data_IF_447216650857
#
_entry.id   IF_447216650857
#
_cell.length_a   1.000
_cell.length_b   1.000
_cell.length_c   1.000
_cell.angle_alpha   90.00
_cell.angle_beta   90.00
_cell.angle_gamma   90.00
#
_symmetry.space_group_name_H-M   'P 1'
#
loop_
_entity.id
_entity.type
_entity.pdbx_description
1 polymer ?
#
# COMPACT_ATOMS: atom_id res chain seq x y z
N UNK A 1 -5.94 -15.24 -2.49
CA UNK A 1 -6.38 -15.52 -1.06
C UNK A 1 -7.94 -14.94 -1.14
N UNK A 2 -8.88 -14.34 -1.70
CA UNK A 2 -10.11 -13.91 -1.83
C UNK A 2 -11.03 -15.42 -2.35
N UNK A 3 -10.48 -16.59 -3.32
CA UNK A 3 -11.03 -17.79 -3.33
C UNK A 3 -10.84 -18.78 -2.26
N UNK A 4 -9.41 -18.83 -1.34
CA UNK A 4 -9.58 -19.54 -0.41
C UNK A 4 -9.96 -19.13 0.85
N UNK A 5 -10.37 -18.39 1.05
CA UNK A 5 -11.38 -17.97 1.84
C UNK A 5 -12.19 -17.96 2.06
N UNK A 6 -13.28 -17.93 0.37
CA UNK A 6 -14.47 -18.76 -0.16
C UNK A 6 -14.85 -20.20 0.46
N UNK A 7 -13.48 -20.66 -0.28
CA UNK A 7 -13.14 -22.34 0.15
C UNK A 7 -13.46 -22.57 2.04
N UNK A 8 -12.55 -21.66 2.44
CA UNK A 8 -12.50 -21.94 4.44
C UNK A 8 -13.71 -22.03 4.57
N UNK A 9 -14.49 -20.07 4.42
CA UNK A 9 -15.74 -20.08 4.87
C UNK A 9 -16.91 -21.09 4.65
N UNK A 10 -17.04 -21.31 3.39
CA UNK A 10 -18.11 -22.72 2.68
C UNK A 10 -18.46 -23.56 3.76
N UNK A 11 -16.61 -24.34 4.08
CA UNK A 11 -16.49 -25.53 4.73
C UNK A 11 -16.90 -25.58 6.03
N UNK A 12 -17.06 -23.97 6.81
CA UNK A 12 -17.37 -23.87 7.70
C UNK A 12 -18.85 -23.75 7.75
N UNK A 13 -19.53 -23.46 7.38
CA UNK A 13 -20.96 -23.49 6.90
C UNK A 13 -21.23 -24.99 6.46
N UNK A 14 -20.71 -25.64 5.65
CA UNK A 14 -21.13 -26.97 5.63
C UNK A 14 -21.05 -28.12 7.18
N UNK A 15 -19.94 -28.08 7.95
CA UNK A 15 -19.61 -28.60 9.11
C UNK A 15 -20.89 -27.72 10.37
N UNK A 16 -21.16 -26.33 9.79
CA UNK A 16 -22.31 -26.04 11.25
C UNK A 16 -23.54 -26.29 10.40
N UNK A 17 -23.74 -26.71 9.27
CA UNK A 17 -25.28 -27.65 9.07
C UNK A 17 -25.16 -28.61 9.54
N UNK A 18 -23.81 -29.53 9.37
CA UNK A 18 -23.77 -30.86 9.48
C UNK A 18 -24.06 -31.18 11.06
N UNK A 19 -23.44 -30.58 11.95
CA UNK A 19 -23.24 -30.30 13.66
C UNK A 19 -25.02 -29.80 13.65
N UNK A 20 -25.49 -29.03 13.32
CA UNK A 20 -27.02 -28.60 13.17
C UNK A 20 -28.10 -29.91 13.38
N UNK A 21 -27.76 -30.70 12.19
CA UNK A 21 -28.43 -31.85 11.61
C UNK A 21 -28.33 -33.19 12.28
N UNK A 22 -27.19 -33.33 12.76
CA UNK A 22 -27.04 -34.38 13.93
C UNK A 22 -27.66 -33.89 15.67
N UNK A 23 -28.03 -33.10 15.44
CA UNK A 23 -28.13 -31.85 16.81
C UNK A 23 -29.66 -32.35 16.58
N UNK A 24 -30.26 -31.74 15.39
CA UNK A 24 -31.91 -31.96 15.35
C UNK A 24 -32.20 -33.59 15.29
N UNK A 25 -31.41 -34.24 14.79
CA UNK A 25 -32.21 -35.98 14.71
C UNK A 25 -32.07 -36.22 16.18
N UNK A 26 -30.68 -35.84 17.33
CA UNK A 26 -30.69 -36.55 18.39
C UNK A 26 -31.83 -35.99 19.17
N UNK A 27 -32.16 -34.51 19.06
CA UNK A 27 -32.79 -33.92 19.67
C UNK A 27 -34.31 -34.37 19.35
N UNK A 28 -34.69 -35.02 18.51
CA UNK A 28 -35.89 -35.58 17.95
C UNK A 28 -36.05 -36.79 18.96
N UNK A 29 -35.23 -37.48 18.84
CA UNK A 29 -35.24 -38.76 19.68
C UNK A 29 -35.44 -38.47 21.02
N UNK A 30 -35.00 -37.52 21.70
CA UNK A 30 -35.44 -37.16 23.07
C UNK A 30 -36.79 -37.02 23.49
N UNK A 31 -37.17 -37.71 24.72
CA UNK A 31 -38.27 -37.48 25.19
C UNK A 31 -38.46 -36.39 25.77
N UNK A 32 -39.02 -35.54 26.00
CA UNK A 32 -39.71 -34.31 26.97
C UNK A 32 -40.82 -34.91 27.89
N UNK A 33 -40.87 -34.42 29.32
CA UNK A 33 -41.65 -34.55 30.17
C UNK A 33 -43.02 -33.98 29.26
N UNK A 34 -44.05 -34.77 29.82
CA UNK A 34 -45.85 -33.98 29.56
C UNK A 34 -45.88 -33.05 30.21
N UNK A 35 -45.45 -32.21 31.29
CA UNK A 35 -45.66 -31.55 32.17
C UNK A 35 -45.74 -29.85 31.97
N UNK A 36 -46.77 -29.45 31.53
CA UNK A 36 -46.95 -28.53 30.93
C UNK A 36 -46.56 -26.77 31.44
N UNK A 37 -46.07 -27.06 32.88
CA UNK A 37 -45.52 -25.89 33.19
C UNK A 37 -43.67 -26.18 33.85
N UNK A 38 -43.18 -27.43 33.48
CA UNK A 38 -41.79 -27.38 32.77
C UNK A 38 -41.80 -26.82 32.01
N UNK A 39 -42.08 -27.40 30.62
CA UNK A 39 -42.70 -26.86 29.41
C UNK A 39 -42.32 -25.41 28.82
N UNK A 40 -43.23 -24.64 29.91
CA UNK A 40 -43.76 -23.10 30.02
C UNK A 40 -41.86 -22.62 30.33
N UNK A 41 -41.49 -22.68 31.42
CA UNK A 41 -40.37 -22.85 32.09
C UNK A 41 -39.01 -22.76 31.14
N UNK A 42 -38.96 -24.01 30.43
CA UNK A 42 -38.08 -24.44 29.21
C UNK A 42 -38.18 -23.36 28.10
N UNK A 43 -39.34 -23.04 27.62
CA UNK A 43 -39.11 -22.24 26.46
C UNK A 43 -38.64 -20.64 26.74
N UNK A 44 -39.55 -19.80 28.05
CA UNK A 44 -38.93 -18.45 28.50
C UNK A 44 -37.67 -18.51 29.37
N UNK A 45 -36.84 -19.81 29.34
CA UNK A 45 -36.07 -19.84 29.68
C UNK A 45 -34.99 -19.98 28.43
N UNK A 46 -35.45 -20.48 27.30
CA UNK A 46 -35.04 -20.24 25.88
C UNK A 46 -35.14 -18.90 25.28
N UNK A 47 -35.95 -18.52 25.40
CA UNK A 47 -36.51 -16.78 24.76
C UNK A 47 -35.74 -15.74 25.75
N UNK A 48 -35.35 -15.78 26.75
CA UNK A 48 -34.66 -15.30 27.53
C UNK A 48 -32.79 -15.65 27.22
N UNK A 49 -32.07 -16.66 27.19
CA UNK A 49 -31.01 -17.07 26.41
C UNK A 49 -30.57 -16.41 24.81
N UNK A 50 -31.87 -16.57 24.82
CA UNK A 50 -31.41 -16.34 23.09
C UNK A 50 -31.52 -14.83 22.55
N UNK A 51 -32.31 -14.06 23.46
CA UNK A 51 -32.37 -12.26 23.57
C UNK A 51 -30.97 -11.90 24.00
N UNK A 52 -30.05 -12.52 25.81
CA UNK A 52 -29.16 -12.41 26.46
C UNK A 52 -28.16 -12.39 25.07
N UNK A 53 -27.86 -13.89 23.94
CA UNK A 53 -26.92 -13.72 23.34
C UNK A 53 -26.83 -12.87 21.86
N UNK A 54 -28.18 -12.25 21.58
CA UNK A 54 -28.29 -11.85 20.47
C UNK A 54 -27.44 -9.71 21.04
N UNK A 55 -28.11 -9.69 22.45
CA UNK A 55 -27.18 -8.60 23.28
C UNK A 55 -25.92 -8.39 22.89
N UNK A 56 -25.19 -9.50 23.39
CA UNK A 56 -24.04 -10.04 23.34
C UNK A 56 -23.11 -9.55 22.32
N UNK A 57 -23.64 -10.63 20.82
CA UNK A 57 -23.52 -10.50 19.34
C UNK A 57 -23.50 -8.93 18.97
N UNK A 58 -24.10 -8.76 18.91
CA UNK A 58 -24.51 -7.29 18.87
C UNK A 58 -23.56 -6.22 19.18
N UNK A 59 -23.48 -6.33 20.94
CA UNK A 59 -22.35 -5.42 21.43
C UNK A 59 -21.16 -5.86 20.70
N UNK A 60 -20.46 -7.00 20.59
CA UNK A 60 -18.94 -7.21 20.19
C UNK A 60 -19.64 -6.88 18.79
N UNK A 61 -20.58 -7.09 17.80
CA UNK A 61 -20.27 -6.48 16.71
C UNK A 61 -20.06 -5.30 16.53
N UNK A 62 -20.80 -4.45 17.06
CA UNK A 62 -20.64 -3.09 17.25
C UNK A 62 -18.97 -2.38 17.90
N UNK A 63 -18.27 -3.14 19.01
CA UNK A 63 -17.62 -2.41 19.43
C UNK A 63 -16.38 -2.90 18.59
N UNK A 64 -16.43 -4.16 17.72
CA UNK A 64 -15.49 -4.65 16.90
C UNK A 64 -15.72 -3.30 15.31
N UNK A 65 -17.33 -2.99 15.01
CA UNK A 65 -17.05 -1.78 14.16
C UNK A 65 -16.77 -0.28 14.41
N UNK A 66 -16.85 -0.08 15.92
CA UNK A 66 -16.24 1.45 16.51
C UNK A 66 -14.35 1.27 16.44
N UNK A 67 -14.46 0.38 16.97
CA UNK A 67 -12.57 0.06 16.62
C UNK A 67 -12.21 0.05 15.16
N UNK A 68 -13.26 -0.71 14.32
CA UNK A 68 -12.39 -0.44 13.04
C UNK A 68 -13.07 1.13 12.30
N UNK A 69 -13.79 1.44 12.94
CA UNK A 69 -14.11 2.86 12.81
C UNK A 69 -13.07 4.06 12.91
N UNK A 70 -11.97 3.38 13.66
CA UNK A 70 -10.71 4.96 13.96
C UNK A 70 -10.34 4.52 12.27
N UNK A 71 -10.69 3.83 11.41
CA UNK A 71 -10.03 3.82 9.84
C UNK A 71 -10.87 4.23 9.39
N UNK A 72 -11.88 4.33 9.04
CA UNK A 72 -12.86 5.52 7.99
C UNK A 72 -14.30 5.34 8.67
N UNK A 73 -14.54 6.82 8.73
CA UNK A 73 -16.12 6.72 9.13
C UNK A 73 -16.99 6.55 8.15
N UNK A 74 -16.99 5.66 6.75
CA UNK A 74 -17.54 4.95 6.10
C UNK A 74 -18.42 3.85 6.35
N UNK A 75 -17.63 3.09 7.59
CA UNK A 75 -18.24 1.38 8.35
C UNK A 75 -19.98 1.18 7.75
N UNK A 76 -20.44 1.80 8.72
CA UNK A 76 -21.48 1.22 8.89
C UNK A 76 -22.31 0.35 7.51
N UNK A 77 -22.17 0.92 6.55
CA UNK A 77 -23.12 0.45 5.37
C UNK A 77 -22.51 -1.08 5.01
N UNK A 78 -20.92 -0.66 5.13
CA UNK A 78 -20.62 -2.37 4.92
C UNK A 78 -20.42 -3.19 6.23
N UNK A 79 -20.66 -2.89 7.26
CA UNK A 79 -21.25 -3.84 8.84
C UNK A 79 -22.83 -4.13 8.72
N UNK A 80 -23.24 -3.75 7.83
CA UNK A 80 -25.14 -4.09 7.40
C UNK A 80 -24.85 -4.78 5.76
N UNK A 81 -24.52 -5.60 6.18
CA UNK A 81 -24.39 -6.28 4.55
C UNK A 81 -26.04 -7.34 4.46
N UNK A 82 -26.17 -7.75 3.51
CA UNK A 82 -27.58 -8.47 3.21
C UNK A 82 -27.40 -10.14 4.15
N UNK A 83 -26.59 -10.46 3.93
CA UNK A 83 -25.74 -11.70 5.05
C UNK A 83 -26.08 -11.50 6.67
N UNK A 84 -25.03 -10.24 7.18
CA UNK A 84 -25.50 -9.61 8.32
C UNK A 84 -27.26 -9.75 8.73
N UNK A 85 -28.00 -9.05 7.99
CA UNK A 85 -29.22 -8.55 7.99
C UNK A 85 -29.97 -9.85 8.25
N UNK A 86 -30.11 -10.76 7.48
CA UNK A 86 -30.74 -12.21 7.57
C UNK A 86 -30.14 -13.06 8.66
N UNK A 87 -29.04 -13.28 9.02
CA UNK A 87 -28.47 -13.61 10.09
C UNK A 87 -29.56 -13.22 11.27
N UNK A 88 -28.61 -11.34 11.51
CA UNK A 88 -30.14 -10.92 12.37
C UNK A 88 -31.86 -11.38 12.56
N UNK A 89 -32.16 -11.24 11.24
CA UNK A 89 -33.69 -11.73 11.67
C UNK A 89 -34.03 -12.43 11.65
N UNK A 90 -32.93 -13.63 11.21
CA UNK A 90 -33.16 -15.49 11.77
C UNK A 90 -32.73 -15.16 13.05
N UNK A 91 -31.89 -14.35 14.09
CA UNK A 91 -31.75 -14.35 15.10
C UNK A 91 -33.19 -13.71 16.35
N UNK A 92 -33.48 -12.99 15.80
CA UNK A 92 -35.01 -12.21 16.13
C UNK A 92 -36.11 -13.11 16.13
N UNK A 93 -35.94 -13.56 14.57
CA UNK A 93 -37.18 -14.88 14.58
C UNK A 93 -36.65 -16.09 15.84
N UNK A 94 -35.61 -16.80 15.89
CA UNK A 94 -35.66 -17.50 16.76
C UNK A 94 -35.69 -17.36 18.55
N UNK A 95 -35.89 -15.90 18.44
CA UNK A 95 -36.03 -15.41 20.21
C UNK A 95 -37.72 -14.96 20.17
N UNK A 96 -38.32 -14.89 19.03
CA UNK A 96 -39.96 -14.42 18.86
C UNK A 96 -40.81 -15.60 19.20
N UNK A 97 -40.05 -17.26 18.31
CA UNK A 97 -40.90 -18.39 17.83
C UNK A 97 -41.07 -18.83 19.73
N UNK A 98 -40.19 -19.06 20.53
CA UNK A 98 -40.60 -19.12 21.88
C UNK A 98 -41.80 -18.70 22.43
N UNK A 99 -41.46 -17.25 22.46
CA UNK A 99 -42.48 -16.48 22.97
C UNK A 99 -43.71 -16.63 22.78
N UNK A 100 -44.48 -16.71 21.24
CA UNK A 100 -45.94 -17.11 20.74
C UNK A 100 -45.55 -18.63 20.85
N UNK A 101 -45.44 -19.82 21.14
CA UNK A 101 -45.13 -20.64 21.33
C UNK A 101 -45.71 -21.01 22.80
N UNK A 102 -45.13 -20.25 23.37
CA UNK A 102 -45.73 -20.07 24.80
C UNK A 102 -47.01 -20.20 25.59
N UNK A 103 -47.84 -19.77 24.60
CA UNK A 103 -49.37 -19.61 24.82
C UNK A 103 -50.05 -21.29 24.27
N UNK A 104 -49.33 -22.20 23.84
CA UNK A 104 -49.90 -23.40 23.22
C UNK A 104 -48.24 -24.23 23.88
N UNK A 105 -48.14 -24.19 25.25
CA UNK A 105 -46.92 -25.13 25.29
C UNK A 105 -46.79 -26.71 24.81
N UNK A 106 -46.09 -27.19 23.96
CA UNK A 106 -45.99 -28.72 23.92
C UNK A 106 -44.92 -28.80 23.77
N UNK A 107 -44.62 -30.20 23.67
CA UNK A 107 -43.35 -31.17 23.31
C UNK A 107 -42.90 -30.52 22.18
N UNK A 108 -44.17 -30.92 21.11
CA UNK A 108 -43.36 -30.18 19.16
C UNK A 108 -42.99 -28.65 19.70
N UNK A 109 -43.69 -27.63 20.01
CA UNK A 109 -43.12 -26.20 20.23
C UNK A 109 -41.55 -26.56 20.55
N UNK A 110 -41.26 -26.90 22.04
CA UNK A 110 -40.33 -26.90 22.24
C UNK A 110 -39.14 -27.49 21.43
N UNK A 111 -39.44 -28.69 20.57
CA UNK A 111 -38.86 -28.86 19.47
C UNK A 111 -38.80 -28.33 18.65
N UNK A 112 -39.50 -27.42 18.06
CA UNK A 112 -39.01 -26.29 17.42
C UNK A 112 -38.45 -25.07 17.45
N UNK A 113 -38.73 -24.54 18.96
CA UNK A 113 -37.67 -23.81 19.01
C UNK A 113 -36.65 -24.30 19.75
N UNK A 114 -36.32 -25.33 20.18
CA UNK A 114 -34.79 -25.80 20.41
C UNK A 114 -33.75 -25.72 19.07
N UNK A 115 -34.53 -26.17 18.03
CA UNK A 115 -34.19 -26.54 16.80
C UNK A 115 -33.39 -24.96 16.34
N UNK A 116 -34.46 -24.28 16.39
CA UNK A 116 -34.35 -22.65 15.74
C UNK A 116 -33.40 -22.11 16.69
N UNK A 117 -33.29 -22.29 17.33
CA UNK A 117 -32.24 -21.88 18.72
C UNK A 117 -30.96 -22.39 18.22
N UNK A 118 -30.74 -23.80 18.63
CA UNK A 118 -29.60 -24.51 18.11
C UNK A 118 -28.85 -24.01 17.02
N UNK A 119 -29.90 -24.04 15.77
CA UNK A 119 -29.35 -23.54 13.93
C UNK A 119 -28.76 -21.90 14.00
N UNK A 120 -29.50 -21.12 14.86
CA UNK A 120 -29.11 -19.89 15.25
C UNK A 120 -27.59 -19.72 15.78
N UNK A 121 -27.23 -20.91 16.98
CA UNK A 121 -26.12 -20.94 17.81
C UNK A 121 -25.13 -21.12 16.86
N UNK A 122 -25.28 -22.31 15.77
CA UNK A 122 -24.51 -22.78 15.45
C UNK A 122 -23.68 -22.12 14.28
N UNK A 123 -24.64 -22.00 13.60
CA UNK A 123 -24.25 -20.47 12.77
C UNK A 123 -23.83 -19.08 13.48
N UNK A 124 -23.38 -18.77 14.46
CA UNK A 124 -22.89 -18.09 14.98
C UNK A 124 -21.24 -17.84 14.50
N UNK A 125 -21.04 -19.04 14.49
CA UNK A 125 -19.34 -19.71 14.34
C UNK A 125 -19.12 -19.32 12.89
N UNK A 126 -19.78 -20.10 11.82
CA UNK A 126 -19.48 -19.36 10.12
C UNK A 126 -19.72 -17.65 10.05
N UNK A 127 -20.66 -17.01 11.18
CA UNK A 127 -21.20 -15.76 10.90
C UNK A 127 -20.06 -15.17 12.06
N UNK A 128 -19.35 -14.89 12.68
CA UNK A 128 -18.62 -14.03 13.39
C UNK A 128 -17.37 -14.15 12.66
N UNK A 129 -16.54 -15.65 12.18
CA UNK A 129 -15.92 -15.72 11.24
C UNK A 129 -15.63 -14.86 9.71
N UNK A 130 -16.78 -14.72 9.47
CA UNK A 130 -16.96 -13.69 8.25
C UNK A 130 -17.00 -12.59 8.45
N UNK A 131 -18.02 -12.20 9.75
CA UNK A 131 -17.90 -10.95 10.11
C UNK A 131 -16.32 -9.76 10.45
N UNK A 132 -15.97 -10.73 10.96
CA UNK A 132 -14.17 -10.44 11.24
C UNK A 132 -13.13 -10.08 10.05
N UNK A 133 -13.34 -11.29 9.70
CA UNK A 133 -12.67 -11.30 8.26
C UNK A 133 -13.03 -9.78 7.45
N UNK A 134 -14.12 -10.04 7.42
CA UNK A 134 -14.90 -8.66 6.49
C UNK A 134 -14.07 -7.49 6.79
N UNK A 135 -14.16 -6.42 8.28
CA UNK A 135 -14.23 -6.31 9.28
C UNK A 135 -12.57 -5.46 9.24
N UNK A 136 -11.59 -6.47 8.86
CA UNK A 136 -10.36 -6.97 9.07
C UNK A 136 -10.01 -5.88 7.71
N UNK A 137 -8.66 -5.11 8.42
CA UNK A 137 -8.10 -3.83 7.62
C UNK A 137 -7.78 -4.22 5.74
N UNK A 138 -7.38 -5.63 6.08
CA UNK A 138 -7.14 -6.08 4.77
C UNK A 138 -8.13 -6.09 3.87
N UNK A 139 -9.42 -6.99 4.07
CA UNK A 139 -10.02 -7.06 3.66
C UNK A 139 -11.07 -5.61 3.57
N UNK A 140 -11.12 -4.54 3.82
CA UNK A 140 -11.37 -3.41 3.74
C UNK A 140 -10.60 -2.50 2.69
N UNK A 141 -9.05 -2.50 2.70
CA UNK A 141 -8.40 -2.08 1.82
C UNK A 141 -8.54 -2.74 0.45
N UNK A 142 -8.69 -3.79 0.10
CA UNK A 142 -9.06 -4.82 -0.92
C UNK A 142 -10.62 -4.17 -1.43
N UNK A 143 -11.49 -4.22 -0.42
CA UNK A 143 -13.00 -3.54 -1.33
C UNK A 143 -12.37 -2.33 -1.61
N UNK A 144 -12.04 -1.05 -0.71
CA UNK A 144 -11.86 0.21 -1.28
C UNK A 144 -11.12 0.41 -2.15
N UNK A 145 -9.73 -0.54 -2.47
CA UNK A 145 -9.04 0.07 -3.58
C UNK A 145 -9.76 -0.67 -5.11
N UNK A 146 -10.54 -1.97 -4.76
CA UNK A 146 -11.68 -2.10 -5.78
C UNK A 146 -12.78 -1.76 -6.42
N UNK A 147 -13.05 -0.82 -5.48
CA UNK A 147 -14.28 0.20 -5.77
C UNK A 147 -13.79 1.42 -6.25
N UNK A 148 -12.47 1.71 -6.08
CA UNK A 148 -11.67 3.10 -6.44
C UNK A 148 -11.46 2.86 -7.65
N UNK A 149 -10.78 1.40 -8.33
CA UNK A 149 -10.46 1.37 -9.31
C UNK A 149 -11.95 0.81 -10.36
N UNK A 150 -12.52 0.40 -10.06
CA UNK A 150 -14.18 0.68 -10.94
C UNK A 150 -14.89 2.00 -11.28
N UNK A 151 -14.62 3.21 -10.18
CA UNK A 151 -15.08 4.68 -10.25
C UNK A 151 -13.95 4.99 -11.69
N UNK A 152 -12.37 5.18 -10.88
CA UNK A 152 -11.76 5.44 -11.92
C UNK A 152 -11.65 4.85 -13.25
N UNK A 153 -11.92 3.62 -13.42
CA UNK A 153 -11.86 3.13 -15.12
C UNK A 153 -13.46 3.58 -15.90
N UNK A 154 -14.38 3.74 -14.65
CA UNK A 154 -15.35 4.80 -15.29
C UNK A 154 -15.93 5.98 -15.13
N UNK A 155 -14.54 6.59 -14.93
CA UNK A 155 -14.30 7.99 -15.32
C UNK A 155 -15.60 8.86 -13.67
N UNK A 156 -15.32 8.17 -13.02
CA UNK A 156 -16.33 8.87 -12.07
C UNK A 156 -14.94 9.63 -10.71
N UNK A 157 -14.94 10.00 -9.95
CA UNK A 157 -14.25 10.35 -8.72
C UNK A 157 -14.21 9.14 -7.91
N UNK A 158 -13.04 8.88 -7.32
CA UNK A 158 -12.68 7.80 -6.54
C UNK A 158 -12.61 8.04 -4.87
N UNK A 159 -13.60 8.49 -4.17
CA UNK A 159 -13.71 8.85 -2.91
C UNK A 159 -13.02 7.75 -1.80
N UNK A 160 -13.02 6.52 -2.34
CA UNK A 160 -12.48 5.45 -1.64
C UNK A 160 -10.62 5.74 -1.66
N UNK A 161 -9.82 6.32 -2.51
CA UNK A 161 -8.82 6.68 -2.64
C UNK A 161 -8.42 7.23 -0.87
N UNK A 162 -9.18 8.78 -0.76
CA UNK A 162 -9.16 9.14 0.62
C UNK A 162 -9.31 8.26 1.72
N UNK A 163 -10.48 7.28 1.85
CA UNK A 163 -10.48 6.72 2.41
C UNK A 163 -9.13 5.69 2.88
N UNK A 164 -8.29 5.42 1.83
CA UNK A 164 -6.92 4.49 2.22
C UNK A 164 -5.95 5.64 2.17
N UNK A 165 -6.16 6.94 1.80
CA UNK A 165 -5.41 7.50 2.74
C UNK A 165 -5.51 7.39 4.01
N UNK A 166 -6.67 7.81 4.79
CA UNK A 166 -6.69 7.72 5.81
C UNK A 166 -6.44 6.44 6.75
N UNK A 167 -6.77 5.28 6.25
CA UNK A 167 -5.90 3.90 6.80
C UNK A 167 -4.63 4.07 6.95
N UNK A 168 -3.86 4.62 6.08
CA UNK A 168 -2.26 4.45 5.68
C UNK A 168 -1.87 5.44 6.66
N UNK A 169 -2.85 6.44 6.64
CA UNK A 169 -2.07 7.27 8.15
C UNK A 169 -2.14 7.45 9.30
N UNK A 170 -3.17 6.29 9.14
CA UNK A 170 -3.82 5.61 11.21
C UNK A 170 -2.81 4.75 10.99
N UNK A 171 -2.69 3.71 10.25
CA UNK A 171 -1.66 2.83 10.88
C UNK A 171 -0.43 2.89 10.75
N UNK A 172 0.09 4.26 10.48
CA UNK A 172 1.18 5.00 10.46
C UNK A 172 1.71 5.14 12.32
N UNK A 173 0.36 6.29 12.46
CA UNK A 173 0.13 6.50 13.74
C UNK A 173 0.40 5.51 14.28
N UNK A 174 -0.02 4.29 14.23
CA UNK A 174 -0.48 3.19 15.34
C UNK A 174 0.94 2.14 15.27
N UNK A 175 1.91 2.85 14.31
CA UNK A 175 2.88 1.52 13.60
C UNK A 175 2.80 0.49 13.50
N UNK A 176 1.15 0.21 13.24
CA UNK A 176 0.91 -0.67 11.99
C UNK A 176 1.48 -0.63 10.69
N UNK A 177 3.08 -1.32 10.33
CA UNK A 177 3.90 -1.49 9.34
C UNK A 177 2.74 -2.23 8.46
N UNK A 178 2.61 -3.20 8.78
CA UNK A 178 2.12 -4.49 7.98
C UNK A 178 0.84 -3.81 6.90
N UNK A 179 -0.33 -3.23 8.16
CA UNK A 179 -1.22 -2.28 7.12
C UNK A 179 -0.74 -1.13 6.51
N UNK A 180 0.29 -0.40 7.21
CA UNK A 180 0.59 0.44 6.30
C UNK A 180 1.16 0.35 5.11
N UNK A 181 2.18 -1.05 4.89
CA UNK A 181 2.43 -1.48 3.45
C UNK A 181 1.25 -1.65 2.87
N UNK A 182 0.48 -2.26 3.35
CA UNK A 182 -0.89 -2.87 2.43
C UNK A 182 -1.23 -1.67 1.98
N UNK A 183 -1.82 -0.38 2.79
CA UNK A 183 -2.36 0.39 2.50
C UNK A 183 -1.55 1.52 1.32
N UNK A 184 -0.58 1.39 1.03
CA UNK A 184 0.30 1.54 0.24
C UNK A 184 0.62 1.09 -1.42
N UNK A 185 0.71 -0.47 -0.94
CA UNK A 185 0.15 -0.91 -1.99
C UNK A 185 -1.10 -1.08 -2.76
N UNK A 186 -2.02 -0.79 -2.54
CA UNK A 186 -2.81 -0.88 -2.77
C UNK A 186 -3.30 0.68 -3.48
N UNK A 187 -2.63 2.07 -2.79
CA UNK A 187 -2.47 3.36 -3.91
C UNK A 187 -1.82 3.09 -4.35
N UNK A 188 -0.76 2.11 -4.87
CA UNK A 188 0.32 2.24 -5.93
C UNK A 188 -0.44 1.19 -7.35
N UNK A 189 -1.20 0.26 -6.43
CA UNK A 189 -1.93 -0.35 -7.68
C UNK A 189 -3.27 0.48 -8.46
N UNK A 190 -3.57 1.75 -7.63
CA UNK A 190 -4.40 2.39 -8.20
C UNK A 190 -3.54 3.40 -8.97
N UNK A 191 -2.44 3.96 -8.83
CA UNK A 191 -1.49 4.76 -9.64
C UNK A 191 -1.01 3.79 -10.64
N UNK A 192 -1.08 2.42 -11.18
CA UNK A 192 -0.88 1.94 -12.57
C UNK A 192 -1.83 1.24 -12.95
N UNK A 193 -3.04 1.54 -12.85
CA UNK A 193 -4.38 1.28 -13.30
C UNK A 193 -4.33 1.81 -14.58
N UNK A 194 -4.90 0.93 -15.78
CA UNK A 194 -5.08 1.02 -16.96
C UNK A 194 -6.45 2.14 -17.33
N UNK A 195 -6.25 3.21 -17.19
CA UNK A 195 -7.21 4.46 -17.22
C UNK A 195 -7.15 5.51 -18.43
N UNK A 196 -8.29 5.61 -18.91
CA UNK A 196 -8.46 6.89 -20.10
C UNK A 196 -7.74 7.76 -19.25
N UNK A 197 -6.19 8.12 -19.58
CA UNK A 197 -5.54 9.39 -19.00
C UNK A 197 -6.35 10.78 -19.16
N UNK A 198 -7.37 10.78 -20.32
CA UNK A 198 -7.52 12.52 -20.11
C UNK A 198 -8.89 12.66 -19.38
N UNK A 199 -10.03 11.29 -19.18
CA UNK A 199 -11.02 11.94 -17.94
C UNK A 199 -10.54 11.46 -16.78
N UNK A 200 -9.66 11.15 -16.22
CA UNK A 200 -8.77 10.46 -15.35
C UNK A 200 -7.81 11.03 -14.17
N UNK A 201 -7.26 12.21 -15.06
CA UNK A 201 -6.38 13.69 -14.61
C UNK A 201 -5.91 13.79 -13.62
N UNK A 202 -7.55 14.47 -13.21
CA UNK A 202 -7.85 14.98 -11.81
C UNK A 202 -7.77 13.77 -10.48
N UNK A 203 -8.61 12.71 -10.73
CA UNK A 203 -8.38 11.70 -10.05
C UNK A 203 -7.12 11.08 -9.37
N UNK A 204 -5.89 11.12 -10.38
CA UNK A 204 -4.97 10.10 -10.35
C UNK A 204 -4.20 11.26 -9.76
N UNK A 205 -4.16 12.87 -9.71
CA UNK A 205 -3.58 13.92 -9.04
C UNK A 205 -3.86 13.75 -7.52
N UNK A 206 -5.18 13.44 -7.21
CA UNK A 206 -4.94 12.79 -5.62
C UNK A 206 -4.50 12.03 -5.21
N UNK A 207 -4.53 10.75 -5.79
CA UNK A 207 -3.52 9.73 -5.43
C UNK A 207 -1.99 10.20 -5.38
N UNK A 208 -1.32 10.98 -6.58
CA UNK A 208 -0.65 11.53 -6.26
C UNK A 208 -0.19 12.16 -5.01
N UNK A 209 -0.78 13.28 -4.93
CA UNK A 209 -1.10 14.15 -3.69
C UNK A 209 -0.63 12.72 -2.29
N UNK A 210 -1.60 12.28 -2.12
CA UNK A 210 -1.53 11.04 -0.83
C UNK A 210 -0.67 10.43 -0.90
N UNK A 211 -0.30 9.73 -1.80
CA UNK A 211 1.08 9.11 -1.98
C UNK A 211 2.51 9.75 -1.41
N UNK A 212 2.44 11.04 -1.69
CA UNK A 212 3.55 11.96 -1.51
C UNK A 212 3.42 12.56 0.11
N UNK A 213 2.31 12.75 0.39
CA UNK A 213 1.58 13.25 2.06
C UNK A 213 2.19 12.20 2.69
N UNK A 214 2.25 10.97 2.42
CA UNK A 214 2.07 9.93 3.24
C UNK A 214 3.74 9.36 3.15
N UNK A 215 4.37 9.41 2.13
CA UNK A 215 5.69 9.59 2.14
C UNK A 215 6.26 10.54 3.22
N UNK A 216 5.77 11.83 2.94
CA UNK A 216 6.53 12.68 3.94
C UNK A 216 6.23 12.71 5.35
N UNK A 217 4.96 12.49 5.64
CA UNK A 217 4.87 12.16 6.76
C UNK A 217 5.48 10.95 7.35
N UNK A 218 5.57 9.91 6.51
CA UNK A 218 6.40 8.77 6.69
C UNK A 218 8.27 9.31 7.24
N UNK A 219 8.96 10.20 7.19
CA UNK A 219 10.07 10.92 7.44
C UNK A 219 10.09 10.84 8.74
N UNK A 220 9.78 11.13 9.84
CA UNK A 220 9.82 10.86 11.28
C UNK A 220 10.47 9.54 11.52
N UNK A 221 9.83 8.55 10.94
CA UNK A 221 9.99 7.00 11.25
C UNK A 221 10.50 6.18 10.06
N UNK A 222 11.91 5.71 10.71
CA UNK A 222 13.33 5.32 9.53
C UNK A 222 12.61 3.86 9.17
N UNK A 223 11.83 3.22 9.57
CA UNK A 223 11.00 2.07 9.10
C UNK A 223 9.97 2.55 8.12
N UNK A 224 9.11 3.25 8.62
CA UNK A 224 7.55 3.89 7.61
C UNK A 224 8.25 4.45 6.64
N UNK A 225 9.71 5.56 6.39
CA UNK A 225 10.36 5.95 5.19
C UNK A 225 10.40 4.92 4.22
N UNK A 226 10.85 3.84 4.84
CA UNK A 226 11.48 2.89 4.01
C UNK A 226 10.78 1.99 3.31
N UNK A 227 9.74 1.77 3.99
CA UNK A 227 8.48 1.02 3.13
C UNK A 227 7.83 2.01 2.28
N UNK A 228 8.09 3.63 2.79
CA UNK A 228 7.13 4.11 1.75
C UNK A 228 7.95 4.46 0.01
N UNK A 229 9.66 4.48 0.10
CA UNK A 229 10.53 4.39 -0.58
C UNK A 229 10.19 3.05 -1.77
N UNK A 230 10.44 2.06 -1.17
CA UNK A 230 10.28 0.80 -1.34
C UNK A 230 9.28 0.69 -2.58
N UNK A 231 7.94 1.11 -1.57
CA UNK A 231 6.41 0.57 -2.80
C UNK A 231 6.76 1.71 -3.76
N UNK A 232 7.02 2.67 -3.43
CA UNK A 232 7.38 4.08 -4.42
C UNK A 232 8.49 3.57 -5.82
N UNK A 233 9.05 3.01 -5.37
CA UNK A 233 10.27 2.26 -6.20
C UNK A 233 9.80 1.03 -6.93
N UNK A 234 8.66 0.21 -6.25
CA UNK A 234 8.54 -0.68 -6.95
C UNK A 234 7.27 -0.50 -8.29
N UNK A 235 6.28 0.23 -7.74
CA UNK A 235 6.03 1.02 -8.79
C UNK A 235 6.15 1.77 -9.80
N UNK A 236 7.52 2.18 -9.91
CA UNK A 236 8.13 3.30 -10.97
C UNK A 236 8.35 1.91 -11.48
N UNK A 237 9.36 0.57 -11.32
CA UNK A 237 9.41 -0.29 -11.94
C UNK A 237 8.68 -0.59 -12.67
N UNK A 238 7.42 -0.94 -12.36
CA UNK A 238 6.04 -1.36 -13.26
C UNK A 238 5.95 -0.62 -14.36
N UNK A 239 6.06 0.36 -14.22
CA UNK A 239 5.39 1.69 -14.66
C UNK A 239 6.73 1.69 -15.63
N UNK A 240 8.29 1.66 -15.43
CA UNK A 240 8.84 2.09 -16.99
C UNK A 240 8.84 0.56 -17.80
N UNK A 241 8.72 -0.62 -17.01
CA UNK A 241 8.50 -1.71 -17.61
C UNK A 241 7.57 -1.77 -18.80
N UNK A 242 6.12 -1.02 -18.25
CA UNK A 242 4.76 -0.51 -19.00
C UNK A 242 4.63 0.46 -20.11
N UNK A 243 5.91 1.00 -19.96
CA UNK A 243 6.42 2.42 -20.77
C UNK A 243 4.80 3.46 -20.68
N UNK A 244 4.89 3.86 -19.54
CA UNK A 244 3.59 4.75 -18.94
C UNK A 244 4.66 6.32 -18.60
N UNK A 245 4.41 6.46 -19.87
CA UNK A 245 5.38 7.95 -19.98
C UNK A 245 4.85 8.87 -18.93
N UNK A 246 3.65 9.28 -18.80
CA UNK A 246 3.34 10.68 -17.83
C UNK A 246 3.22 9.60 -16.33
N UNK A 247 3.80 8.61 -16.31
CA UNK A 247 3.53 8.05 -14.49
C UNK A 247 4.53 8.01 -13.74
N UNK A 248 5.90 7.23 -14.90
CA UNK A 248 7.04 7.29 -14.46
C UNK A 248 7.94 8.56 -13.98
N UNK A 249 7.78 10.40 -14.61
CA UNK A 249 8.13 11.13 -14.10
C UNK A 249 7.11 11.52 -12.83
N UNK A 250 5.81 11.23 -11.99
CA UNK A 250 5.42 11.54 -11.59
C UNK A 250 5.87 10.61 -9.99
N UNK A 251 5.98 9.61 -10.17
CA UNK A 251 6.93 8.79 -9.18
C UNK A 251 8.15 9.23 -8.67
N UNK A 252 8.78 9.50 -10.16
CA UNK A 252 10.23 10.33 -9.58
C UNK A 252 10.15 11.48 -8.74
N UNK A 253 8.77 12.66 -9.04
CA UNK A 253 9.00 13.46 -8.68
C UNK A 253 8.47 13.60 -7.20
N UNK A 254 7.96 12.44 -6.49
CA UNK A 254 7.52 11.93 -5.25
C UNK A 254 8.77 12.05 -4.43
N UNK A 255 9.79 10.63 -5.45
CA UNK A 255 10.79 10.30 -4.61
C UNK A 255 11.94 11.73 -4.62
N UNK A 256 11.77 12.36 -5.44
CA UNK A 256 12.36 13.98 -5.23
C UNK A 256 12.16 14.46 -3.79
N UNK A 257 10.53 14.89 -3.57
CA UNK A 257 10.09 15.55 -2.49
C UNK A 257 10.59 14.33 -1.34
N UNK A 258 10.67 13.74 -1.07
CA UNK A 258 10.95 12.45 0.07
C UNK A 258 12.50 13.10 0.29
N UNK A 259 13.33 12.47 -1.00
CA UNK A 259 15.01 12.82 -0.43
C UNK A 259 15.35 13.92 -0.77
N UNK A 260 14.70 14.89 -0.96
CA UNK A 260 15.36 16.52 -0.89
C UNK A 260 14.93 16.45 0.63
N UNK A 261 13.90 16.75 0.89
CA UNK A 261 13.14 16.51 2.53
C UNK A 261 14.13 15.84 3.75
N UNK A 262 14.65 14.64 3.19
CA UNK A 262 15.49 13.71 3.84
C UNK A 262 16.61 14.04 3.91
N UNK A 263 17.07 14.79 2.86
CA UNK A 263 18.91 15.10 2.98
C UNK A 263 18.60 16.63 3.67
N UNK A 264 18.06 18.15 3.17
CA UNK A 264 17.59 18.30 4.00
C UNK A 264 17.65 18.71 5.60
N UNK A 265 17.53 17.49 6.35
CA UNK A 265 16.92 17.16 7.68
C UNK A 265 18.14 16.25 7.88
N UNK A 266 19.29 16.39 7.59
CA UNK A 266 20.34 15.57 7.64
C UNK A 266 19.95 13.95 7.53
N UNK A 267 19.22 13.32 6.91
CA UNK A 267 18.85 12.20 7.63
C UNK A 267 19.25 10.97 6.26
N UNK A 268 20.44 10.46 6.86
CA UNK A 268 21.12 9.44 6.08
C UNK A 268 20.90 8.91 4.84
N UNK A 269 19.91 7.93 6.29
CA UNK A 269 19.45 6.12 5.93
C UNK A 269 18.13 6.58 4.81
N UNK A 270 17.87 7.89 5.01
CA UNK A 270 16.30 7.82 3.70
C UNK A 270 17.21 8.90 3.08
N UNK A 271 17.82 9.72 2.62
CA UNK A 271 18.69 9.90 1.32
C UNK A 271 19.26 8.91 0.93
N UNK A 272 19.79 7.64 1.10
CA UNK A 272 20.72 6.70 1.03
C UNK A 272 19.55 5.70 0.15
N UNK A 273 18.41 5.45 0.75
CA UNK A 273 17.41 5.03 0.20
C UNK A 273 16.64 4.97 -1.21
N UNK A 274 16.72 6.89 -0.79
CA UNK A 274 15.81 7.22 -1.79
C UNK A 274 16.87 7.37 -2.92
N UNK A 275 18.24 7.50 -3.05
CA UNK A 275 19.41 7.69 -4.10
C UNK A 275 19.19 5.88 -4.79
N UNK A 276 18.98 4.69 -4.22
CA UNK A 276 19.04 3.93 -4.79
C UNK A 276 17.76 3.50 -5.19
N UNK A 277 16.60 4.03 -4.69
CA UNK A 277 15.50 3.89 -5.43
C UNK A 277 15.18 4.55 -6.77
N UNK A 278 15.99 6.09 -6.97
CA UNK A 278 16.17 7.24 -8.11
C UNK A 278 17.20 6.12 -9.47
N UNK A 279 18.25 5.63 -8.79
CA UNK A 279 18.94 5.20 -9.78
C UNK A 279 18.83 3.74 -10.14
N UNK A 280 17.75 3.04 -9.33
CA UNK A 280 17.02 1.71 -9.92
C UNK A 280 15.80 2.38 -11.12
N UNK A 281 15.55 3.25 -10.52
CA UNK A 281 13.70 3.88 -11.43
C UNK A 281 14.79 4.70 -13.02
N UNK A 282 15.69 5.33 -13.14
CA UNK A 282 16.24 5.68 -14.00
C UNK A 282 17.16 4.89 -14.53
N UNK A 283 17.90 3.92 -14.15
CA UNK A 283 18.26 2.54 -15.07
C UNK A 283 17.26 2.10 -16.13
N UNK A 284 16.56 1.51 -15.41
CA UNK A 284 15.20 0.49 -15.82
C UNK A 284 14.32 2.22 -16.73
N UNK A 285 14.52 2.94 -16.78
CA UNK A 285 13.57 4.07 -17.49
C UNK A 285 14.47 4.12 -19.01
N UNK A 286 16.12 4.27 -19.10
CA UNK A 286 17.09 4.26 -19.86
C UNK A 286 17.01 3.35 -20.48
N UNK A 287 16.45 1.60 -19.76
CA UNK A 287 16.66 0.12 -20.86
C UNK A 287 15.72 0.33 -21.13
N UNK A 288 14.44 0.72 -21.01
CA UNK A 288 13.08 1.63 -21.74
C UNK A 288 12.96 2.34 -22.47
N UNK A 289 14.10 3.35 -23.16
CA UNK A 289 13.90 4.06 -24.01
C UNK A 289 12.90 5.28 -23.42
N UNK A 290 12.97 5.46 -22.09
CA UNK A 290 12.31 6.39 -21.81
C UNK A 290 13.09 7.81 -21.18
N UNK A 291 13.64 8.41 -22.30
CA UNK A 291 15.05 9.45 -21.83
C UNK A 291 14.79 10.47 -20.85
N UNK A 292 13.96 10.92 -20.93
CA UNK A 292 13.22 12.00 -20.33
C UNK A 292 13.28 12.09 -18.55
N UNK A 293 12.61 10.76 -18.16
CA UNK A 293 12.55 10.32 -17.03
C UNK A 293 14.20 10.01 -16.40
N UNK A 294 15.12 9.18 -17.79
CA UNK A 294 16.02 8.82 -16.80
C UNK A 294 16.95 10.38 -16.82
N UNK A 295 16.48 10.90 -17.21
CA UNK A 295 17.50 12.57 -17.43
C UNK A 295 16.93 13.26 -16.21
N UNK A 296 15.41 12.73 -15.71
CA UNK A 296 15.08 13.87 -14.60
C UNK A 296 15.90 12.67 -13.35
N UNK A 297 15.74 11.95 -13.02
CA UNK A 297 16.60 10.78 -11.81
C UNK A 297 17.78 11.50 -11.86
N UNK A 298 18.47 11.21 -13.33
CA UNK A 298 20.14 11.98 -12.91
C UNK A 298 20.12 13.65 -12.20
N UNK A 299 19.02 14.38 -12.48
CA UNK A 299 18.93 15.82 -12.34
C UNK A 299 18.86 15.57 -11.03
N UNK A 300 17.98 14.99 -10.09
CA UNK A 300 17.59 14.96 -8.43
C UNK A 300 18.74 14.16 -8.16
N UNK A 301 19.41 13.15 -8.36
CA UNK A 301 20.69 12.57 -7.83
C UNK A 301 21.63 13.63 -7.77
N UNK A 302 21.66 14.54 -8.97
CA UNK A 302 22.97 15.53 -8.48
C UNK A 302 22.56 16.71 -7.53
N UNK A 303 21.29 17.05 -7.23
CA UNK A 303 20.74 17.73 -6.56
C UNK A 303 21.11 17.04 -4.92
N UNK A 304 20.62 15.70 -5.12
CA UNK A 304 20.73 14.96 -3.55
C UNK A 304 21.91 15.12 -3.41
N UNK A 305 22.80 15.04 -3.86
CA UNK A 305 24.79 14.74 -3.80
C UNK A 305 24.68 16.20 -3.14
N UNK A 306 24.77 17.47 -3.95
CA UNK A 306 25.06 19.21 -3.02
C UNK A 306 24.26 18.62 -1.82
N UNK A 307 23.15 18.51 -1.64
CA UNK A 307 22.88 18.60 -0.31
C UNK A 307 23.54 17.46 0.71
N UNK A 308 23.62 16.93 0.05
CA UNK A 308 24.54 15.23 1.22
C UNK A 308 26.01 15.99 1.46
N UNK A 309 26.48 16.87 0.07
CA UNK A 309 27.95 17.19 0.85
C UNK A 309 28.14 18.55 1.30
N UNK A 310 26.56 19.84 1.31
CA UNK A 310 26.38 20.56 2.50
C UNK A 310 26.27 19.49 3.91
N UNK A 311 25.48 18.91 3.96
CA UNK A 311 24.81 18.40 5.55
C UNK A 311 26.43 17.36 5.85
N UNK A 312 27.06 17.36 5.31
CA UNK A 312 28.10 15.90 5.75
C UNK A 312 27.69 14.85 5.42
N UNK A 313 26.91 14.33 5.00
CA UNK A 313 26.58 13.20 4.77
C UNK A 313 27.28 12.37 3.53
N UNK A 314 28.73 12.13 4.17
CA UNK A 314 29.73 11.56 3.01
C UNK A 314 29.72 9.98 2.27
N UNK A 315 28.67 9.38 3.22
CA UNK A 315 28.43 8.03 3.13
C UNK A 315 27.32 7.77 2.10
N UNK A 316 26.35 8.98 1.82
CA UNK A 316 25.35 8.84 0.46
C UNK A 316 26.12 9.69 -0.94
N UNK A 317 27.01 10.10 -1.01
CA UNK A 317 27.90 10.61 -1.87
C UNK A 317 28.12 9.41 -2.91
N UNK A 318 29.17 8.43 -2.62
CA UNK A 318 29.52 7.14 -3.30
C UNK A 318 28.44 6.66 -4.17
N UNK A 319 27.12 6.58 -3.34
CA UNK A 319 26.59 5.65 -4.03
C UNK A 319 25.30 6.75 -5.03
N UNK A 320 25.61 7.93 -5.18
CA UNK A 320 24.80 9.13 -5.88
C UNK A 320 25.77 8.69 -7.31
N UNK A 321 27.33 9.55 -7.13
CA UNK A 321 27.83 8.99 -8.16
C UNK A 321 28.09 7.66 -8.94
N UNK A 322 27.80 6.78 -8.15
CA UNK A 322 27.27 5.29 -8.89
C UNK A 322 26.04 5.00 -9.36
N UNK A 323 24.87 5.38 -8.95
CA UNK A 323 23.43 5.35 -9.32
C UNK A 323 23.69 6.28 -10.68
N UNK A 324 24.47 7.80 -10.69
CA UNK A 324 24.21 8.14 -12.03
C UNK A 324 25.03 7.50 -12.98
N UNK A 325 26.43 7.39 -12.83
CA UNK A 325 27.21 6.24 -13.36
C UNK A 325 26.85 5.20 -14.44
N UNK A 326 25.82 4.49 -13.43
CA UNK A 326 24.84 3.21 -14.08
C UNK A 326 23.56 3.52 -14.71
N UNK A 327 23.52 4.76 -14.72
CA UNK A 327 21.87 5.33 -15.43
C UNK A 327 22.86 5.62 -16.68
N UNK A 328 23.77 6.95 -16.48
CA UNK A 328 24.25 7.41 -17.59
C UNK A 328 25.00 6.25 -18.46
N UNK A 329 25.67 5.31 -18.19
CA UNK A 329 26.11 4.24 -18.93
C UNK A 329 25.29 3.41 -19.82
N UNK A 330 24.12 3.12 -18.97
CA UNK A 330 23.06 2.17 -19.93
C UNK A 330 22.15 3.37 -20.76
N UNK A 331 22.08 4.46 -20.24
CA UNK A 331 21.48 5.80 -21.87
C UNK A 331 22.66 5.66 -22.98
N UNK A 332 23.47 5.65 -22.72
CA UNK A 332 24.75 5.63 -23.86
C UNK A 332 24.94 4.80 -24.82
N UNK A 333 24.80 3.45 -23.78
CA UNK A 333 24.05 2.29 -24.77
C UNK A 333 22.87 1.86 -25.19
N UNK A 334 21.68 2.73 -25.07
CA UNK A 334 20.89 2.78 -25.34
C UNK A 334 20.19 3.47 -26.68
N UNK A 335 21.04 4.55 -26.68
CA UNK A 335 21.41 5.58 -27.68
C UNK A 335 20.73 6.94 -27.52
N UNK A 336 20.37 7.09 -26.18
CA UNK A 336 19.69 7.94 -25.29
C UNK A 336 20.79 9.30 -24.78
N UNK A 337 20.65 10.16 -26.00
CA UNK A 337 22.07 11.33 -25.99
C UNK A 337 21.92 12.10 -24.68
N UNK A 338 20.24 12.83 -24.46
CA UNK A 338 20.21 13.61 -23.31
C UNK A 338 20.79 13.50 -22.28
N UNK A 339 20.02 11.97 -21.82
CA UNK A 339 20.37 11.68 -20.85
C UNK A 339 21.78 11.06 -20.30
N UNK A 340 22.77 10.63 -21.47
CA UNK A 340 24.22 9.96 -20.78
C UNK A 340 24.24 11.75 -21.06
N UNK A 341 24.52 12.83 -21.74
CA UNK A 341 25.30 13.90 -21.35
C UNK A 341 24.44 14.82 -20.14
N UNK A 342 23.35 14.30 -19.69
CA UNK A 342 23.44 15.08 -18.09
C UNK A 342 23.99 14.36 -17.15
N UNK A 343 24.19 13.56 -17.71
CA UNK A 343 25.04 12.03 -16.92
C UNK A 343 26.42 12.84 -16.86
N UNK A 344 27.18 12.79 -17.69
CA UNK A 344 28.54 13.44 -18.11
C UNK A 344 28.32 14.63 -17.17
N UNK A 345 27.57 15.74 -17.38
CA UNK A 345 27.49 17.19 -17.03
C UNK A 345 27.47 16.69 -15.44
N UNK A 346 26.97 16.19 -14.92
CA UNK A 346 26.63 15.91 -13.69
C UNK A 346 27.63 15.52 -12.94
N UNK A 347 28.04 14.24 -13.60
CA UNK A 347 29.77 13.58 -13.12
C UNK A 347 30.59 14.90 -12.51
N UNK A 348 30.77 15.35 -14.06
CA UNK A 348 31.85 16.63 -13.70
C UNK A 348 32.00 17.85 -12.90
N UNK A 349 30.65 18.19 -12.30
CA UNK A 349 29.97 19.17 -11.09
C UNK A 349 30.06 18.44 -10.23
N UNK A 350 30.00 16.94 -9.83
CA UNK A 350 30.07 16.64 -8.90
C UNK A 350 31.85 16.61 -8.50
N UNK A 351 32.54 16.54 -9.39
CA UNK A 351 33.95 16.19 -9.47
C UNK A 351 34.71 17.59 -8.77
N UNK A 352 34.17 18.56 -9.60
CA UNK A 352 34.72 19.82 -9.02
C UNK A 352 34.08 20.31 -7.81
N UNK A 353 32.97 20.02 -7.50
CA UNK A 353 31.87 20.49 -6.12
C UNK A 353 32.69 19.86 -4.42
N UNK A 354 33.17 18.28 -4.87
CA UNK A 354 33.95 17.73 -4.14
C UNK A 354 35.26 18.19 -3.62
N UNK A 355 35.79 18.55 -4.97
CA UNK A 355 37.53 18.94 -4.64
C UNK A 355 37.31 20.43 -3.72
N UNK A 356 36.44 21.34 -4.23
CA UNK A 356 35.94 22.63 -3.76
C UNK A 356 36.16 22.30 -2.07
N UNK A 357 35.05 21.48 -2.29
CA UNK A 357 35.00 21.09 -0.61
C UNK A 357 35.89 20.02 0.15
N UNK A 358 36.45 19.42 0.06
CA UNK A 358 38.11 18.67 0.00
C UNK A 358 37.71 17.41 -0.17
N UNK A 359 36.31 16.47 -0.72
CA UNK A 359 36.47 15.30 -0.36
C UNK A 359 36.97 14.38 -1.97
N UNK A 360 38.07 14.22 -1.93
CA UNK A 360 38.83 14.33 -2.76
C UNK A 360 38.75 12.37 -3.18
N UNK A 361 37.85 11.79 -2.63
CA UNK A 361 37.87 10.19 -2.84
C UNK A 361 36.45 10.29 -3.67
N UNK A 362 35.26 10.96 -3.62
CA UNK A 362 34.48 11.18 -4.22
C UNK A 362 34.37 11.92 -5.45
N UNK A 363 35.58 12.83 -5.54
CA UNK A 363 36.45 13.73 -6.73
C UNK A 363 36.56 12.49 -7.62
N UNK A 364 37.68 11.72 -7.47
CA UNK A 364 38.53 10.56 -7.67
C UNK A 364 37.20 9.21 -8.24
N UNK A 365 35.90 8.90 -7.85
CA UNK A 365 35.21 8.24 -8.06
C UNK A 365 34.41 8.63 -9.07
N UNK A 366 34.24 10.35 -9.18
CA UNK A 366 33.50 10.88 -10.23
C UNK A 366 34.15 10.89 -11.65
N UNK A 367 35.35 10.81 -11.60
CA UNK A 367 36.35 11.27 -12.61
C UNK A 367 36.73 9.09 -12.93
N UNK A 368 36.57 7.87 -12.52
CA UNK A 368 36.23 7.01 -12.97
C UNK A 368 35.19 6.52 -13.18
N UNK A 369 33.82 7.30 -13.43
CA UNK A 369 32.97 7.21 -13.92
C UNK A 369 32.90 7.54 -15.16
N UNK A 370 33.35 9.13 -15.17
CA UNK A 370 33.52 9.88 -16.26
C UNK A 370 34.14 8.82 -17.22
N UNK A 371 35.48 8.18 -16.94
CA UNK A 371 36.44 7.46 -17.69
C UNK A 371 35.26 6.31 -18.15
N UNK A 372 34.56 6.02 -17.54
CA UNK A 372 33.23 4.46 -17.89
C UNK A 372 32.76 4.82 -18.85
N UNK A 373 32.38 6.22 -18.86
CA UNK A 373 31.06 6.81 -19.53
C UNK A 373 31.59 6.91 -20.84
N UNK A 374 32.99 7.24 -21.08
CA UNK A 374 33.66 7.42 -22.26
C UNK A 374 34.11 6.15 -22.94
N UNK A 375 34.07 5.25 -22.27
CA UNK A 375 34.45 4.03 -22.92
C UNK A 375 33.05 3.49 -23.87
N UNK A 376 31.75 3.98 -23.42
CA UNK A 376 30.70 3.69 -24.69
C UNK A 376 30.81 4.19 -25.89
N UNK A 377 29.80 3.74 -26.79
CA UNK A 377 29.60 4.26 -28.07
C UNK A 377 29.28 5.42 -28.30
N UNK A 378 28.61 6.07 -27.55
CA UNK A 378 28.07 7.43 -27.37
C UNK A 378 29.17 8.24 -26.62
N UNK A 379 29.82 7.41 -25.83
CA UNK A 379 30.13 8.11 -24.43
C UNK A 379 31.11 8.92 -24.42
N UNK A 380 32.12 8.93 -25.29
CA UNK A 380 33.61 9.79 -25.64
C UNK A 380 32.62 11.36 -26.61
N UNK A 381 31.91 11.33 -27.11
CA UNK A 381 31.39 12.75 -27.49
C UNK A 381 30.71 13.36 -26.49
N UNK A 382 29.62 12.91 -25.75
CA UNK A 382 29.17 13.53 -24.09
C UNK A 382 29.69 13.67 -23.45
N UNK A 383 30.37 13.08 -22.74
CA UNK A 383 32.01 13.47 -22.09
C UNK A 383 32.90 14.82 -22.56
N UNK A 384 33.66 14.59 -23.21
CA UNK A 384 33.96 16.14 -24.51
C UNK A 384 33.23 16.82 -24.02
N UNK A 385 31.72 16.71 -24.71
CA UNK A 385 30.95 17.98 -24.92
C UNK A 385 30.78 18.68 -23.26
N UNK A 386 30.44 17.61 -22.47
CA UNK A 386 30.15 18.26 -20.78
C UNK A 386 31.29 18.66 -20.66
N UNK A 387 32.94 18.03 -20.42
CA UNK A 387 34.06 18.90 -20.00
C UNK A 387 33.69 20.29 -20.75
N UNK A 388 33.67 20.33 -22.05
CA UNK A 388 33.87 21.94 -23.09
C UNK A 388 32.88 22.82 -22.37
N UNK A 389 31.58 22.17 -21.90
CA UNK A 389 30.41 23.22 -21.60
C UNK A 389 31.09 23.52 -19.75
N UNK A 390 31.63 22.85 -19.19
CA UNK A 390 32.06 23.26 -17.77
C UNK A 390 33.40 24.34 -17.78
N UNK A 391 34.67 24.08 -18.48
CA UNK A 391 35.50 24.56 -19.00
C UNK A 391 34.97 25.94 -19.46
N UNK A 392 34.22 26.39 -20.19
CA UNK A 392 33.61 27.84 -20.52
C UNK A 392 32.82 28.01 -19.29
N UNK A 393 32.41 27.54 -18.20
CA UNK A 393 32.08 28.09 -17.03
C UNK A 393 33.19 29.21 -16.07
N UNK A 394 34.90 28.63 -16.57
CA UNK A 394 35.48 28.92 -15.74
C UNK A 394 36.30 28.46 -13.89
N UNK A 395 35.46 27.76 -13.60
CA UNK A 395 35.58 26.65 -13.09
C UNK A 395 36.75 25.54 -13.47
N UNK A 396 37.88 25.67 -12.27
CA UNK A 396 39.40 25.47 -12.14
C UNK A 396 39.40 23.81 -12.94
N UNK A 397 40.45 23.56 -13.87
CA UNK A 397 40.49 22.41 -15.01
C UNK A 397 41.58 21.54 -14.02
N UNK A 398 42.28 21.87 -13.16
CA UNK A 398 43.29 21.59 -12.92
C UNK A 398 42.90 20.42 -12.26
N UNK A 399 41.48 20.03 -11.72
CA UNK A 399 41.35 18.48 -11.21
C UNK A 399 41.07 17.56 -12.38
N UNK A 400 40.46 17.65 -14.03
CA UNK A 400 40.48 16.98 -15.00
C UNK A 400 41.74 16.43 -15.47
N UNK A 401 42.47 17.56 -15.28
CA UNK A 401 44.15 17.10 -15.91
C UNK A 401 44.64 15.98 -15.15
N UNK A 402 44.56 16.65 -13.82
CA UNK A 402 45.72 15.38 -12.76
C UNK A 402 44.53 14.15 -13.11
N UNK A 403 43.65 14.02 -13.36
CA UNK A 403 42.77 13.00 -13.68
C UNK A 403 43.18 12.28 -15.21
N UNK A 404 43.69 12.95 -15.91
CA UNK A 404 43.91 12.20 -17.41
C UNK A 404 42.72 12.33 -18.02
N UNK A 405 41.75 13.68 -17.98
CA UNK A 405 40.58 13.72 -18.90
C UNK A 405 40.37 14.72 -19.76
#
# INVERSE_FOLDING_TARGET
MKRELAHVSLRLWFASLAVFIAFSIWLWLWRFPDDPSAQYHLLAALAESMAAILGLVFTISLVVAELTASYSHRLLPRVLTPVTIGYIVLFIFSMMVPLVLMVQASAHAIRVSLMLGGLSLVLLIPYFRYFIYRIGPTALLDDLANTAMDNLRSGRDAAEVETIDNVCMHALGMKDYDIFKLALTKLGELVLAPVNEETTLPSLASIWSSLRDISLAAINDSRALRLSINAIHEFGLKATAGRLKYRVPEIISVLEKVGVTAAARAMEDGTRETVFALGGLGRSAAENHLDWPARYSISILTQLTRSSLDNRMTAVVPFTVDAIEGIGGVAAASGLRDAALQSASSLADIGVLSTVKGYKDVASQAAIALKQLRSTSLGAGVVEEALRALRSTGESPGFFEELGL
#
